data_IF_489516737008
#
_entry.id   IF_489516737008
#
_cell.length_a   1.000
_cell.length_b   1.000
_cell.length_c   1.000
_cell.angle_alpha   90.00
_cell.angle_beta   90.00
_cell.angle_gamma   90.00
#
_symmetry.space_group_name_H-M   'P 1'
#
loop_
_entity.id
_entity.type
_entity.pdbx_description
1 polymer ?
#
# COMPACT_ATOMS: atom_id res chain seq x y z
N UNK A 1 15.51 -5.81 33.87
CA UNK A 1 15.71 -5.55 33.12
C UNK A 1 16.19 -6.28 31.80
N UNK A 2 15.11 -7.56 31.33
CA UNK A 2 15.24 -8.60 30.31
C UNK A 2 14.08 -7.94 28.85
N UNK A 3 13.38 -7.15 29.45
CA UNK A 3 11.93 -6.61 28.27
C UNK A 3 12.42 -6.69 26.75
N UNK A 4 13.75 -5.80 26.72
CA UNK A 4 14.13 -5.07 24.87
C UNK A 4 15.01 -6.32 24.50
N UNK A 5 15.19 -7.54 25.09
CA UNK A 5 16.33 -8.40 24.64
C UNK A 5 15.45 -9.09 23.31
N UNK A 6 16.37 -8.67 22.07
CA UNK A 6 15.67 -9.10 20.74
C UNK A 6 15.69 -10.54 20.91
N UNK A 7 14.34 -11.72 20.51
CA UNK A 7 14.76 -13.01 20.13
C UNK A 7 15.34 -13.14 18.36
N UNK A 8 16.44 -13.97 18.11
CA UNK A 8 17.10 -13.06 17.12
C UNK A 8 16.27 -14.93 15.91
N UNK A 9 15.46 -15.50 16.46
CA UNK A 9 14.86 -16.49 15.81
C UNK A 9 13.09 -16.04 15.52
N UNK A 10 12.42 -14.92 15.80
CA UNK A 10 11.04 -15.06 15.26
C UNK A 10 10.81 -14.22 14.27
N UNK A 11 10.57 -15.06 13.28
CA UNK A 11 9.64 -14.72 11.83
C UNK A 11 9.66 -12.68 12.42
N UNK A 12 10.40 -12.11 11.68
CA UNK A 12 10.87 -10.62 11.44
C UNK A 12 9.56 -10.41 11.34
N UNK A 13 8.89 -9.66 12.78
CA UNK A 13 7.31 -9.22 13.43
C UNK A 13 7.38 -8.08 12.31
N UNK A 14 6.05 -8.31 11.88
CA UNK A 14 5.62 -7.09 10.90
C UNK A 14 6.02 -6.06 10.92
N UNK A 15 6.20 -6.14 12.40
CA UNK A 15 6.22 -4.47 12.68
C UNK A 15 7.11 -4.12 13.60
N UNK A 16 8.56 -4.91 12.75
CA UNK A 16 10.21 -4.88 13.07
C UNK A 16 10.41 -3.09 12.43
N UNK A 17 11.01 -2.21 13.58
CA UNK A 17 11.87 -1.31 12.96
C UNK A 17 12.27 -1.05 11.06
N UNK A 18 13.32 -2.40 10.94
CA UNK A 18 13.72 -2.29 9.69
C UNK A 18 12.53 -2.77 8.66
N UNK A 19 11.44 -2.64 8.83
CA UNK A 19 10.05 -2.73 8.06
C UNK A 19 9.29 -1.50 8.20
N UNK A 20 9.92 -0.08 8.44
CA UNK A 20 9.68 1.06 8.49
C UNK A 20 10.27 1.86 8.06
N UNK A 21 9.67 2.51 6.79
CA UNK A 21 10.12 4.03 6.03
C UNK A 21 9.48 5.04 6.45
N UNK A 22 10.27 5.95 6.42
CA UNK A 22 9.57 7.66 6.77
C UNK A 22 9.44 8.33 5.47
N UNK A 23 8.60 8.75 5.14
CA UNK A 23 7.79 9.28 4.09
C UNK A 23 7.48 10.37 4.22
N UNK A 24 7.37 11.01 3.06
CA UNK A 24 6.54 12.64 3.09
C UNK A 24 5.13 12.48 2.80
N UNK A 25 4.19 12.53 3.57
CA UNK A 25 2.91 12.77 3.47
C UNK A 25 2.01 12.41 2.03
N UNK A 26 2.08 13.54 1.32
CA UNK A 26 1.65 12.83 0.20
C UNK A 26 2.51 11.62 -0.94
N UNK A 27 4.02 11.22 -0.24
CA UNK A 27 4.42 10.13 -1.23
C UNK A 27 4.52 8.84 -0.71
N UNK A 28 3.93 8.87 1.12
CA UNK A 28 3.19 8.18 1.46
C UNK A 28 2.33 7.56 1.19
N UNK A 29 1.23 8.83 0.55
CA UNK A 29 -0.33 8.21 -0.19
C UNK A 29 0.25 7.25 -1.11
N UNK A 30 1.06 8.05 -1.98
CA UNK A 30 1.48 7.20 -3.45
C UNK A 30 2.03 6.23 -3.45
N UNK A 31 2.87 6.03 -2.19
CA UNK A 31 3.70 4.22 -2.31
C UNK A 31 2.54 3.74 -1.66
N UNK A 32 1.73 3.97 -0.53
CA UNK A 32 0.27 2.41 -0.08
C UNK A 32 -0.89 2.57 -1.69
N UNK A 33 -0.90 3.09 -1.96
CA UNK A 33 -1.84 3.51 -3.59
C UNK A 33 -1.03 2.49 -4.29
N UNK A 34 0.29 2.11 -4.11
CA UNK A 34 1.00 1.29 -5.33
C UNK A 34 1.22 1.88 -6.47
N UNK A 35 1.10 3.60 -6.72
CA UNK A 35 1.44 3.93 -7.67
C UNK A 35 2.74 4.20 -7.93
N UNK A 36 3.55 3.98 -7.40
CA UNK A 36 5.21 3.70 -7.43
C UNK A 36 5.69 2.79 -6.50
N UNK A 37 7.04 2.39 -7.01
CA UNK A 37 7.67 1.30 -5.66
C UNK A 37 9.09 1.62 -6.32
N UNK A 38 9.98 1.27 -5.54
CA UNK A 38 11.45 1.12 -5.29
C UNK A 38 12.22 0.05 -6.11
N UNK A 39 12.72 -0.22 -6.90
CA UNK A 39 13.73 -1.37 -7.81
C UNK A 39 14.93 -0.75 -7.86
N UNK A 40 15.99 -2.33 -8.09
CA UNK A 40 17.48 -1.98 -8.34
C UNK A 40 17.09 -1.74 -10.05
N UNK A 41 17.73 -0.69 -10.44
CA UNK A 41 17.95 -0.93 -12.10
C UNK A 41 19.22 -0.66 -12.54
N UNK A 42 19.83 -1.29 -13.29
CA UNK A 42 21.00 -1.20 -13.87
C UNK A 42 21.17 0.10 -14.75
N UNK A 43 22.16 1.02 -14.69
CA UNK A 43 22.10 1.94 -15.77
C UNK A 43 24.23 1.87 -15.95
N UNK A 44 24.48 1.75 -17.52
CA UNK A 44 25.44 1.54 -17.70
C UNK A 44 25.90 0.83 -19.05
N UNK A 45 26.71 0.50 -19.34
CA UNK A 45 26.95 -0.13 -20.92
C UNK A 45 27.76 -1.48 -20.24
N UNK A 46 27.78 -2.58 -20.83
CA UNK A 46 28.14 -4.17 -20.62
C UNK A 46 29.23 -4.46 -19.96
N UNK A 47 30.37 -2.89 -19.52
CA UNK A 47 31.49 -3.49 -18.83
C UNK A 47 31.35 -2.56 -17.08
N UNK A 48 30.52 -1.77 -16.80
CA UNK A 48 30.59 -1.69 -15.30
C UNK A 48 29.10 -2.03 -14.99
N UNK A 49 28.62 -3.05 -14.11
CA UNK A 49 27.28 -3.38 -13.87
C UNK A 49 27.20 -2.74 -12.29
N UNK A 50 26.86 -1.43 -11.99
CA UNK A 50 26.74 -0.95 -10.98
C UNK A 50 24.86 -1.28 -11.18
N UNK A 51 24.21 -1.82 -9.87
CA UNK A 51 22.50 -1.29 -9.97
C UNK A 51 22.57 -0.45 -8.93
N UNK A 52 21.49 0.68 -9.11
CA UNK A 52 21.48 1.61 -8.75
C UNK A 52 19.58 1.43 -8.10
N UNK A 53 19.08 1.79 -6.81
CA UNK A 53 17.89 1.88 -6.96
C UNK A 53 17.26 2.77 -6.96
N UNK A 54 16.34 2.70 -7.73
CA UNK A 54 15.22 4.20 -8.18
C UNK A 54 14.05 4.07 -8.15
N UNK A 55 13.30 5.16 -7.87
CA UNK A 55 11.78 4.94 -7.85
C UNK A 55 11.24 4.48 -9.31
N UNK A 56 9.97 4.08 -9.39
CA UNK A 56 9.76 3.42 -10.59
C UNK A 56 7.88 3.48 -10.87
N UNK A 57 7.55 4.25 -11.62
CA UNK A 57 6.12 4.52 -11.20
C UNK A 57 5.57 3.48 -12.37
N UNK A 58 4.67 2.72 -11.75
CA UNK A 58 3.91 1.47 -12.27
C UNK A 58 2.31 1.60 -13.08
N UNK A 59 2.31 2.83 -13.22
CA UNK A 59 1.07 3.26 -14.69
C UNK A 59 1.81 4.53 -15.14
N UNK A 60 2.67 4.52 -16.00
CA UNK A 60 3.13 5.73 -16.53
C UNK A 60 1.52 6.43 -17.27
N UNK A 61 0.74 5.57 -17.91
CA UNK A 61 0.28 6.33 -18.73
C UNK A 61 -1.12 6.95 -18.20
N UNK A 62 -1.66 6.59 -16.86
CA UNK A 62 -2.49 7.28 -15.93
C UNK A 62 -1.74 8.36 -15.43
N UNK A 63 -0.79 8.61 -15.27
CA UNK A 63 0.25 9.43 -13.88
C UNK A 63 1.19 9.95 -14.61
N UNK A 64 1.11 10.74 -16.31
CA UNK A 64 2.16 11.66 -16.61
C UNK A 64 2.89 12.33 -15.59
N UNK A 65 2.55 12.95 -14.73
CA UNK A 65 3.39 14.41 -13.83
C UNK A 65 4.00 13.28 -12.81
N UNK A 66 3.70 12.19 -12.61
CA UNK A 66 4.58 11.28 -11.52
C UNK A 66 5.73 11.06 -12.10
N UNK A 67 5.18 10.98 -13.70
CA UNK A 67 6.30 9.97 -14.35
C UNK A 67 7.67 11.16 -14.55
N UNK A 68 7.21 12.56 -15.14
CA UNK A 68 8.18 13.97 -14.76
C UNK A 68 8.68 13.72 -13.52
N UNK A 69 7.84 13.24 -12.32
CA UNK A 69 8.94 13.98 -10.40
C UNK A 69 9.82 12.52 -10.25
N UNK A 70 9.27 11.65 -10.56
CA UNK A 70 9.97 10.20 -9.81
C UNK A 70 9.87 9.22 -10.38
N UNK A 71 9.85 9.04 -11.69
CA UNK A 71 9.93 7.95 -12.48
C UNK A 71 11.50 7.67 -12.93
N UNK A 72 12.26 6.52 -13.01
CA UNK A 72 13.63 6.37 -12.87
C UNK A 72 14.63 6.93 -12.22
N UNK A 73 14.26 7.95 -11.13
CA UNK A 73 15.06 8.80 -10.44
C UNK A 73 15.46 8.07 -8.75
N UNK A 74 16.47 8.45 -8.73
CA UNK A 74 17.35 7.76 -7.43
C UNK A 74 16.71 8.52 -6.23
N UNK A 75 15.91 7.85 -4.96
CA UNK A 75 15.40 8.45 -3.73
C UNK A 75 16.28 8.83 -2.78
N UNK A 76 16.00 9.50 -2.09
CA UNK A 76 17.19 9.95 -1.41
C UNK A 76 17.83 8.24 -0.50
N UNK A 77 19.02 8.46 0.35
CA UNK A 77 19.79 7.16 0.61
C UNK A 77 18.53 6.34 1.71
N UNK A 78 17.88 5.60 1.52
CA UNK A 78 17.26 4.65 2.31
C UNK A 78 18.11 3.77 3.38
N UNK A 79 18.27 4.36 4.79
CA UNK A 79 18.98 3.54 5.53
C UNK A 79 17.97 2.86 6.64
N UNK A 80 18.45 2.00 7.51
CA UNK A 80 17.67 1.36 8.33
C UNK A 80 16.56 0.19 8.31
N UNK A 81 16.71 0.28 6.62
CA UNK A 81 15.45 -0.73 5.89
C UNK A 81 15.98 -2.03 5.68
N UNK A 82 15.57 -3.19 5.81
CA UNK A 82 15.83 -4.28 5.34
C UNK A 82 15.92 -4.68 3.93
N UNK A 83 16.41 -4.96 3.22
CA UNK A 83 16.40 -5.20 1.97
C UNK A 83 15.14 -6.40 1.44
N UNK A 84 14.93 -7.40 2.16
CA UNK A 84 13.90 -8.18 2.13
C UNK A 84 12.94 -7.60 1.97
N UNK A 85 12.45 -6.60 3.47
CA UNK A 85 11.02 -5.46 3.30
C UNK A 85 10.79 -4.52 2.32
N UNK A 86 11.70 -4.25 1.76
CA UNK A 86 11.85 -3.33 0.26
C UNK A 86 11.32 -4.53 -0.74
N UNK A 87 12.08 -5.68 -0.70
CA UNK A 87 11.71 -6.62 -1.90
C UNK A 87 10.13 -6.81 -1.54
N UNK A 88 10.02 -7.61 -0.21
CA UNK A 88 8.77 -8.11 -0.25
C UNK A 88 7.40 -7.06 -0.61
N UNK A 89 7.95 -5.71 -0.18
CA UNK A 89 6.98 -4.37 -0.84
C UNK A 89 6.58 -4.05 -2.30
N UNK A 90 8.11 -4.38 -2.76
CA UNK A 90 8.12 -4.25 -4.27
C UNK A 90 7.37 -5.51 -5.09
N UNK A 91 7.31 -6.50 -4.51
CA UNK A 91 6.68 -7.82 -4.69
C UNK A 91 4.85 -7.43 -4.92
N UNK A 92 4.60 -6.79 -3.25
CA UNK A 92 3.17 -6.36 -3.28
C UNK A 92 2.49 -5.39 -4.34
N UNK A 93 3.29 -4.52 -4.49
CA UNK A 93 3.34 -3.63 -5.43
C UNK A 93 3.13 -4.33 -6.64
N UNK A 94 3.24 -5.10 -7.01
CA UNK A 94 3.18 -5.67 -8.17
C UNK A 94 2.37 -6.55 -8.52
N UNK A 95 2.01 -7.50 -7.40
CA UNK A 95 1.01 -8.88 -7.15
C UNK A 95 -0.78 -7.98 -6.77
N UNK A 96 -1.16 -7.19 -7.84
CA UNK A 96 -2.19 -6.51 -8.09
C UNK A 96 -3.30 -7.18 -9.16
N UNK A 97 -4.61 -7.23 -9.56
CA UNK A 97 -5.44 -7.65 -10.14
C UNK A 97 -4.67 -6.99 -11.32
N UNK A 98 -4.33 -5.62 -11.55
CA UNK A 98 -4.08 -4.66 -12.39
C UNK A 98 -2.57 -5.13 -13.21
N UNK A 99 -2.23 -5.58 -12.53
CA UNK A 99 -0.48 -5.54 -12.87
C UNK A 99 -0.41 -6.99 -13.47
N UNK A 100 -1.16 -8.03 -12.40
CA UNK A 100 -0.81 -9.15 -12.61
C UNK A 100 -2.26 -10.18 -12.80
N UNK A 101 -3.20 -10.11 -13.32
CA UNK A 101 -4.55 -10.82 -12.95
C UNK A 101 -4.57 -12.12 -12.96
N UNK A 102 -3.33 -12.81 -12.41
CA UNK A 102 -3.06 -14.04 -11.74
C UNK A 102 -4.36 -14.70 -11.28
N UNK A 103 -4.73 -14.15 -10.13
CA UNK A 103 -5.59 -14.45 -9.10
C UNK A 103 -7.11 -14.82 -9.20
N UNK A 104 -7.29 -13.92 -10.59
CA UNK A 104 -8.63 -13.70 -11.07
C UNK A 104 -9.20 -14.05 -12.31
N UNK A 105 -8.11 -15.02 -12.84
CA UNK A 105 -8.19 -15.65 -14.34
C UNK A 105 -8.52 -17.19 -13.84
N UNK A 106 -9.13 -17.61 -14.88
CA UNK A 106 -10.07 -19.04 -14.73
C UNK A 106 -9.08 -19.42 -15.10
N UNK A 107 -7.69 -19.56 -15.61
CA UNK A 107 -6.59 -20.29 -16.16
C UNK A 107 -5.59 -21.34 -15.07
N UNK A 108 -5.50 -22.23 -15.51
CA UNK A 108 -4.74 -23.37 -14.34
C UNK A 108 -2.92 -22.69 -14.51
N UNK A 109 -2.38 -23.12 -12.96
CA UNK A 109 -1.33 -22.63 -13.13
C UNK A 109 -0.50 -23.79 -12.31
N UNK A 110 0.72 -24.36 -12.82
CA UNK A 110 1.74 -24.69 -11.81
C UNK A 110 2.30 -23.92 -10.55
N UNK A 111 1.55 -24.38 -9.42
CA UNK A 111 1.87 -23.57 -8.14
C UNK A 111 3.11 -24.29 -7.19
N UNK A 112 3.85 -23.90 -6.82
CA UNK A 112 4.63 -24.74 -5.53
C UNK A 112 4.38 -24.34 -4.70
N UNK A 113 4.16 -25.06 -3.39
CA UNK A 113 3.33 -24.71 -2.21
C UNK A 113 4.50 -25.39 -1.17
N UNK A 114 4.56 -25.02 -0.13
CA UNK A 114 5.39 -25.23 1.13
C UNK A 114 4.63 -26.23 1.72
N UNK A 115 4.49 -27.43 2.25
CA UNK A 115 4.05 -27.92 3.07
C UNK A 115 5.02 -28.30 4.53
N UNK A 116 4.20 -27.50 5.40
CA UNK A 116 5.19 -27.70 6.71
C UNK A 116 5.12 -28.90 7.19
N UNK A 117 4.33 -29.68 7.11
CA UNK A 117 4.20 -31.07 7.53
C UNK A 117 5.21 -32.17 7.25
N UNK A 118 5.35 -31.77 6.31
CA UNK A 118 6.32 -32.76 4.63
C UNK A 118 7.97 -31.93 5.20
N UNK A 119 8.14 -30.81 5.11
CA UNK A 119 9.31 -30.02 5.25
C UNK A 119 9.50 -29.87 3.34
N UNK A 120 9.09 -30.00 2.75
CA UNK A 120 8.84 -29.83 1.06
C UNK A 120 8.15 -29.59 0.66
N UNK A 121 8.44 -28.92 -0.77
CA UNK A 121 7.80 -28.20 -1.43
C UNK A 121 7.27 -28.56 -2.44
N UNK A 122 5.88 -28.84 -2.84
CA UNK A 122 4.76 -29.61 -3.85
C UNK A 122 4.13 -28.94 -4.66
N UNK A 123 4.63 -29.49 -6.20
CA UNK A 123 4.31 -28.37 -7.00
C UNK A 123 2.35 -29.35 -7.45
N UNK A 124 1.65 -27.93 -7.19
CA UNK A 124 -0.23 -28.49 -7.54
C UNK A 124 -0.46 -27.70 -8.63
N UNK A 125 -1.58 -28.12 -9.92
CA UNK A 125 -2.04 -27.63 -10.49
C UNK A 125 -3.08 -26.95 -9.94
N UNK A 126 -3.39 -25.54 -10.05
CA UNK A 126 -4.60 -24.73 -9.46
C UNK A 126 -5.01 -24.13 -10.61
N UNK A 127 -6.29 -23.48 -10.47
CA UNK A 127 -7.13 -22.30 -10.80
C UNK A 127 -6.30 -21.20 -10.69
N UNK A 128 -6.54 -19.97 -11.22
CA UNK A 128 -6.21 -18.68 -10.44
C UNK A 128 -6.81 -18.59 -9.31
N UNK A 129 -7.94 -18.30 -9.59
CA UNK A 129 -9.19 -18.05 -8.51
C UNK A 129 -8.72 -18.78 -7.24
N UNK A 130 -8.01 -19.99 -7.10
CA UNK A 130 -7.91 -21.24 -5.96
C UNK A 130 -6.83 -20.60 -5.13
N UNK A 131 -5.82 -20.08 -6.12
CA UNK A 131 -4.31 -19.79 -5.56
C UNK A 131 -4.30 -19.47 -4.10
N UNK A 132 -4.99 -17.85 -3.85
CA UNK A 132 -5.29 -17.04 -3.01
C UNK A 132 -5.72 -18.13 -1.79
N UNK A 133 -6.41 -18.71 -1.56
CA UNK A 133 -6.76 -20.18 -0.69
C UNK A 133 -5.44 -20.94 -0.10
N UNK A 134 -4.83 -20.59 -1.19
CA UNK A 134 -3.23 -22.02 -0.38
C UNK A 134 -2.49 -21.41 -0.62
N UNK A 135 -2.57 -19.97 -0.66
CA UNK A 135 -1.05 -18.86 -0.83
C UNK A 135 -1.42 -18.10 0.76
N UNK A 136 -2.35 -18.72 2.07
CA UNK A 136 -2.63 -17.62 3.03
C UNK A 136 -2.08 -18.29 4.22
N UNK A 137 -0.60 -17.80 4.31
CA UNK A 137 0.22 -18.57 5.32
C UNK A 137 -0.51 -17.64 6.51
N UNK A 138 -1.12 -16.55 6.90
CA UNK A 138 -1.73 -15.83 8.27
C UNK A 138 -3.48 -15.50 8.01
N UNK A 139 -3.45 -15.71 9.16
CA UNK A 139 -4.69 -15.47 9.69
C UNK A 139 -4.58 -14.20 9.24
N UNK A 140 -5.98 -13.44 9.04
CA UNK A 140 -6.86 -12.34 8.49
C UNK A 140 -6.67 -11.51 9.40
N UNK A 141 -5.57 -10.99 9.70
CA UNK A 141 -4.80 -9.96 10.55
C UNK A 141 -6.27 -8.82 10.97
N UNK A 142 -7.20 -9.33 12.05
CA UNK A 142 -8.22 -8.06 12.25
C UNK A 142 -7.62 -6.52 12.16
N UNK A 143 -7.82 -5.98 10.92
CA UNK A 143 -7.20 -4.73 10.98
C UNK A 143 -7.52 -3.99 11.98
N UNK A 144 -6.28 -3.95 12.97
CA UNK A 144 -6.03 -3.36 13.59
C UNK A 144 -6.07 -1.55 13.62
N UNK A 145 -7.09 -1.08 12.79
CA UNK A 145 -7.34 0.27 12.34
C UNK A 145 -6.22 1.17 13.25
N UNK A 146 -5.31 1.42 12.33
CA UNK A 146 -3.96 2.12 12.66
C UNK A 146 -3.79 3.90 12.27
N UNK A 147 -5.51 4.12 12.29
CA UNK A 147 -6.12 5.61 12.43
C UNK A 147 -6.73 5.84 13.41
N UNK A 148 -6.46 5.64 14.86
CA UNK A 148 -7.39 6.59 15.50
C UNK A 148 -6.65 8.08 15.48
N UNK A 149 -7.06 8.68 14.11
CA UNK A 149 -6.06 10.12 13.94
C UNK A 149 -6.88 10.93 14.89
N UNK A 150 -5.92 11.42 15.82
CA UNK A 150 -6.30 12.17 17.44
C UNK A 150 -7.54 13.59 16.74
N UNK A 151 -9.11 12.73 17.20
CA UNK A 151 -10.41 14.23 16.79
C UNK A 151 -9.50 14.95 17.24
N UNK A 152 -9.73 16.17 16.13
CA UNK A 152 -9.31 17.95 16.49
C UNK A 152 -10.32 18.13 17.35
N UNK A 153 -9.06 18.94 18.78
CA UNK A 153 -10.02 19.57 19.52
C UNK A 153 -10.61 20.35 19.18
N UNK A 154 -11.51 20.47 19.38
CA UNK A 154 -12.92 21.50 19.19
C UNK A 154 -12.48 22.63 20.51
N UNK A 155 -12.01 23.62 20.00
CA UNK A 155 -12.02 25.28 20.81
C UNK A 155 -13.31 25.04 21.18
N UNK A 156 -13.27 24.89 22.55
CA UNK A 156 -14.21 25.78 23.59
C UNK A 156 -13.96 27.19 22.94
N UNK A 157 -15.16 27.95 22.83
CA UNK A 157 -15.85 28.93 22.42
C UNK A 157 -15.73 29.82 23.87
N UNK A 158 -15.22 30.67 24.46
CA UNK A 158 -14.81 31.47 25.24
C UNK A 158 -13.96 32.89 25.57
N UNK A 159 -14.30 33.87 24.99
CA UNK A 159 -13.64 35.33 24.84
C UNK A 159 -13.92 36.53 24.13
N UNK A 160 -15.28 37.47 23.96
CA UNK A 160 -15.64 38.22 23.34
C UNK A 160 -14.15 39.22 22.96
N UNK A 161 -14.47 39.76 21.77
CA UNK A 161 -13.51 40.44 21.05
C UNK A 161 -14.38 41.03 19.65
N UNK A 162 -14.60 42.20 19.34
CA UNK A 162 -15.32 42.62 18.17
C UNK A 162 -14.36 42.96 17.15
N UNK A 163 -15.26 43.30 15.55
CA UNK A 163 -14.67 43.64 14.80
C UNK A 163 -13.83 43.61 13.25
N UNK A 164 -13.69 42.64 12.36
CA UNK A 164 -14.45 43.38 11.21
C UNK A 164 -14.03 42.55 9.70
N UNK A 165 -15.22 41.98 9.24
CA UNK A 165 -15.17 42.24 7.88
C UNK A 165 -14.17 41.25 6.63
N UNK A 166 -15.32 40.70 6.24
CA UNK A 166 -15.83 40.05 4.55
C UNK A 166 -14.44 38.91 3.94
N UNK A 167 -15.37 37.93 3.71
CA UNK A 167 -14.25 37.04 2.87
C UNK A 167 -15.36 35.55 2.00
N UNK A 168 -16.55 35.40 1.69
CA UNK A 168 -17.35 34.62 0.98
C UNK A 168 -16.61 33.55 0.85
N UNK A 169 -17.02 32.21 0.82
CA UNK A 169 -17.06 30.98 0.18
C UNK A 169 -17.23 29.97 0.84
N UNK A 170 -18.73 29.74 0.96
CA UNK A 170 -19.61 29.05 1.41
C UNK A 170 -19.81 27.87 0.21
N UNK A 171 -19.18 27.02 -0.03
CA UNK A 171 -20.28 26.15 -0.88
C UNK A 171 -21.37 24.79 0.20
N UNK A 172 -22.49 25.15 -0.27
CA UNK A 172 -23.35 24.65 0.50
C UNK A 172 -23.16 22.76 0.02
N UNK A 173 -22.77 21.73 1.02
CA UNK A 173 -23.27 20.29 0.77
C UNK A 173 -24.86 20.54 0.66
N UNK A 174 -25.34 19.97 -0.31
CA UNK A 174 -26.88 19.18 0.28
C UNK A 174 -26.76 17.88 0.77
N UNK A 175 -26.96 17.68 1.49
CA UNK A 175 -27.41 16.37 3.00
C UNK A 175 -28.40 16.41 2.02
N UNK A 176 -28.85 14.97 1.38
CA UNK A 176 -30.09 13.94 1.56
C UNK A 176 -31.21 14.52 1.95
N UNK A 177 -32.12 13.78 1.14
CA UNK A 177 -33.52 14.08 1.67
C UNK A 177 -34.25 12.59 1.00
N UNK A 178 -33.95 11.81 1.70
CA UNK A 178 -34.43 10.53 1.44
C UNK A 178 -35.92 10.94 2.36
N UNK A 179 -37.02 10.89 1.45
CA UNK A 179 -38.70 10.33 1.68
C UNK A 179 -38.80 10.18 0.50
N UNK A 180 -39.66 8.70 0.50
CA UNK A 180 -40.53 7.98 -0.27
C UNK A 180 -41.86 8.05 -0.08
N UNK A 181 -42.52 8.35 -1.18
CA UNK A 181 -43.93 7.73 -0.78
C UNK A 181 -44.58 7.22 -2.23
N UNK A 182 -45.33 6.49 -1.94
CA UNK A 182 -46.09 5.75 -3.09
C UNK A 182 -46.92 6.60 -4.23
N UNK A 183 -47.37 6.13 -5.64
CA UNK A 183 -48.68 5.86 -6.15
C UNK A 183 -48.59 5.80 -7.38
N UNK A 184 -49.54 4.76 -7.45
CA UNK A 184 -50.35 4.76 -9.24
C UNK A 184 -50.76 5.49 -10.37
N UNK A 185 -50.51 5.45 -11.55
CA UNK A 185 -52.01 5.29 -11.86
C UNK A 185 -51.23 6.05 -13.92
N UNK A 186 -52.25 4.85 -14.29
CA UNK A 186 -52.70 4.78 -15.73
C UNK A 186 -52.03 5.74 -16.67
N UNK A 187 -51.72 5.39 -17.91
CA UNK A 187 -52.24 5.44 -19.08
C UNK A 187 -51.79 4.13 -20.19
#
# INVERSE_FOLDING_TARGET
MKRYCRRPLEILAINDDRNMLILRKDVHHLFDARRFTFLPKRFGTRTAESAELVTHVLRPTGSPELVGLYHNRSPQPIRGVSVECLFARFAWSLFTEKHLPFFESGLEYAVRLWDEAKGEAETKTLRGLDVGLWARIFERAQSRSRSASPKKRSLSTQGDGQDDVDGEGYWPDDQDLIVGDELECDS
#
